data_IF_771076147387
#
_entry.id   IF_771076147387
#
_cell.length_a   1.000
_cell.length_b   1.000
_cell.length_c   1.000
_cell.angle_alpha   90.00
_cell.angle_beta   90.00
_cell.angle_gamma   90.00
#
_symmetry.space_group_name_H-M   'P 1'
#
loop_
_entity.id
_entity.type
_entity.pdbx_description
1 polymer ?
#
# COMPACT_ATOMS: atom_id res chain seq x y z
N UNK A 1 -25.36 4.06 -15.55
CA UNK A 1 -24.38 4.88 -14.89
C UNK A 1 -23.34 3.84 -14.36
N UNK A 2 -23.32 2.51 -14.78
CA UNK A 2 -22.46 1.57 -14.39
C UNK A 2 -22.14 0.91 -15.34
N UNK A 3 -22.16 1.00 -16.39
CA UNK A 3 -21.34 0.65 -17.96
C UNK A 3 -20.12 1.28 -18.74
N UNK A 4 -20.05 2.09 -17.71
CA UNK A 4 -18.25 2.87 -18.59
C UNK A 4 -17.61 2.36 -17.43
N UNK A 5 -17.12 1.99 -16.60
CA UNK A 5 -16.01 2.16 -15.32
C UNK A 5 -15.71 0.51 -16.59
N UNK A 6 -14.33 0.55 -17.33
CA UNK A 6 -13.64 -0.36 -17.43
C UNK A 6 -12.54 -1.13 -16.43
N UNK A 7 -13.46 -0.94 -15.54
CA UNK A 7 -12.99 -1.47 -14.27
C UNK A 7 -12.68 -2.55 -13.79
N UNK A 8 -11.89 -4.04 -13.45
CA UNK A 8 -12.26 -4.77 -12.73
C UNK A 8 -13.04 -4.86 -11.42
N UNK A 9 -13.98 -5.42 -10.46
CA UNK A 9 -14.47 -4.98 -9.01
C UNK A 9 -14.28 -6.13 -8.52
N UNK A 10 -13.29 -6.03 -7.34
CA UNK A 10 -13.40 -6.99 -6.07
C UNK A 10 -14.25 -7.31 -5.45
N UNK A 11 -14.42 -8.36 -4.53
CA UNK A 11 -15.23 -8.78 -3.81
C UNK A 11 -14.44 -7.74 -2.27
N UNK A 12 -15.72 -7.12 -1.96
CA UNK A 12 -15.53 -6.66 -0.72
C UNK A 12 -14.65 -5.75 -0.38
N UNK A 13 -14.01 -5.03 -1.37
CA UNK A 13 -13.57 -3.31 -0.97
C UNK A 13 -13.96 -2.46 -2.02
N UNK A 14 -14.09 -0.85 -1.90
CA UNK A 14 -14.01 -0.06 -2.97
C UNK A 14 -12.73 0.32 -3.95
N UNK A 15 -12.86 0.82 -4.61
CA UNK A 15 -11.67 0.73 -5.70
C UNK A 15 -10.37 0.96 -5.07
N UNK A 16 -9.95 2.33 -4.17
CA UNK A 16 -8.77 2.61 -3.59
C UNK A 16 -8.50 2.21 -2.89
N UNK A 17 -9.66 1.91 -1.50
CA UNK A 17 -9.37 1.23 -0.83
C UNK A 17 -8.35 -0.82 -0.80
N UNK A 18 -8.91 -1.17 -1.64
CA UNK A 18 -8.40 -2.30 -2.78
C UNK A 18 -7.17 -2.31 -3.34
N UNK A 19 -6.76 -1.23 -3.81
CA UNK A 19 -5.36 -0.81 -4.34
C UNK A 19 -4.56 -0.55 -3.74
N UNK A 20 -5.01 -0.14 -2.58
CA UNK A 20 -3.43 0.33 -1.41
C UNK A 20 -3.53 -0.75 -0.32
N UNK A 21 -4.35 -1.72 -0.73
CA UNK A 21 -4.12 -2.95 0.16
C UNK A 21 -3.05 -3.59 -0.59
N UNK A 22 -3.56 -4.31 -1.70
CA UNK A 22 -2.70 -4.11 -2.94
C UNK A 22 -1.42 -4.00 -2.91
N UNK A 23 -0.90 -2.69 -2.70
CA UNK A 23 0.33 -1.94 -2.95
C UNK A 23 0.45 -2.64 -1.75
N UNK A 24 0.34 -2.31 -0.35
CA UNK A 24 0.66 -2.82 0.60
C UNK A 24 1.61 -4.68 0.84
N UNK A 25 0.65 -5.69 0.15
CA UNK A 25 0.69 -6.57 -0.31
C UNK A 25 2.48 -6.86 -1.23
N UNK A 26 2.52 -6.18 -2.00
CA UNK A 26 3.51 -5.69 -3.38
C UNK A 26 4.57 -5.77 -2.52
N UNK A 27 4.81 -4.49 -1.43
CA UNK A 27 5.78 -4.19 -0.55
C UNK A 27 6.03 -5.49 0.05
N UNK A 28 5.42 -6.14 0.74
CA UNK A 28 5.43 -7.32 1.99
C UNK A 28 6.28 -8.18 0.81
N UNK A 29 5.98 -9.06 -0.12
CA UNK A 29 6.10 -9.81 -1.02
C UNK A 29 7.80 -9.64 -1.88
N UNK A 30 8.05 -8.28 -2.03
CA UNK A 30 9.52 -7.58 -2.28
C UNK A 30 10.30 -7.78 -1.31
N UNK A 31 10.22 -7.39 -0.26
CA UNK A 31 10.94 -6.99 1.27
C UNK A 31 11.38 -8.48 1.46
N UNK A 32 9.98 -9.53 1.78
CA UNK A 32 10.15 -10.34 2.11
C UNK A 32 10.94 -11.42 1.53
N UNK A 33 10.87 -11.59 0.24
CA UNK A 33 11.76 -12.17 -1.30
C UNK A 33 12.98 -11.73 -0.60
N UNK A 34 13.05 -10.45 -0.72
CA UNK A 34 14.78 -9.72 -1.12
C UNK A 34 15.13 -10.43 0.69
N UNK A 35 14.73 -10.49 1.93
CA UNK A 35 15.44 -10.75 3.07
C UNK A 35 15.69 -11.91 3.62
N UNK A 36 14.58 -13.12 2.43
CA UNK A 36 14.97 -14.52 2.85
C UNK A 36 15.37 -15.56 1.94
N UNK A 37 15.62 -14.58 0.74
CA UNK A 37 16.58 -14.84 -0.70
C UNK A 37 17.32 -15.87 -0.58
N UNK A 38 18.24 -16.09 0.42
CA UNK A 38 19.32 -17.12 0.78
C UNK A 38 18.79 -18.78 1.30
N UNK A 39 17.25 -18.25 1.91
CA UNK A 39 17.19 -19.73 2.58
C UNK A 39 15.99 -20.29 1.77
N UNK A 40 15.26 -19.55 1.04
CA UNK A 40 14.40 -20.39 0.18
C UNK A 40 14.31 -20.88 -0.73
N UNK A 41 13.30 -21.53 -1.18
CA UNK A 41 14.04 -22.47 -2.44
C UNK A 41 13.41 -21.97 -3.89
N UNK A 42 14.39 -22.46 -5.05
CA UNK A 42 13.65 -21.66 -6.21
C UNK A 42 12.54 -21.49 -6.63
N UNK A 43 11.67 -22.63 -6.19
CA UNK A 43 9.87 -22.70 -6.44
C UNK A 43 9.46 -21.57 -5.33
N UNK A 44 9.83 -21.36 -4.28
CA UNK A 44 9.26 -20.46 -3.08
C UNK A 44 9.17 -19.21 -3.72
N UNK A 45 10.70 -18.73 -4.11
CA UNK A 45 10.56 -17.58 -4.80
C UNK A 45 10.18 -17.74 -6.09
N UNK A 46 9.76 -18.24 -7.31
CA UNK A 46 8.70 -18.28 -8.29
C UNK A 46 7.87 -17.95 -7.90
N UNK A 47 7.49 -18.64 -7.28
CA UNK A 47 6.12 -18.75 -6.66
C UNK A 47 5.82 -17.23 -6.10
N UNK A 48 6.17 -16.71 -5.24
CA UNK A 48 6.21 -14.98 -4.54
C UNK A 48 6.16 -13.72 -6.08
N UNK A 49 7.37 -14.00 -6.80
CA UNK A 49 7.61 -13.50 -8.13
C UNK A 49 6.75 -13.65 -9.19
N UNK A 50 5.76 -15.11 -9.14
CA UNK A 50 4.45 -14.70 -10.09
C UNK A 50 3.30 -14.06 -9.28
N UNK A 51 3.64 -14.11 -7.85
CA UNK A 51 2.33 -13.85 -7.18
C UNK A 51 1.59 -12.27 -7.15
N UNK A 52 3.97 -11.63 -7.23
CA UNK A 52 3.80 -10.34 -7.39
C UNK A 52 3.66 -9.98 -8.65
N UNK A 53 3.70 -10.14 -9.68
CA UNK A 53 3.41 -10.02 -11.32
C UNK A 53 1.73 -10.20 -11.12
N UNK A 54 0.93 -11.09 -10.47
CA UNK A 54 -0.40 -11.16 -10.73
C UNK A 54 -1.04 -10.28 -10.10
N UNK A 55 -1.01 -9.74 -8.53
CA UNK A 55 -1.02 -9.48 -7.85
C UNK A 55 -1.13 -7.54 -8.68
N UNK A 56 -0.05 -7.59 -9.01
CA UNK A 56 0.35 -6.01 -9.67
C UNK A 56 -0.51 -5.77 -11.48
N UNK A 57 -0.71 -6.72 -11.74
CA UNK A 57 -1.40 -6.78 -13.17
C UNK A 57 -3.22 -6.47 -12.59
N UNK A 58 -3.57 -7.27 -11.80
CA UNK A 58 -4.83 -7.85 -11.54
C UNK A 58 -5.18 -6.30 -10.47
N UNK A 59 -4.54 -6.14 -9.71
CA UNK A 59 -4.46 -5.02 -8.46
C UNK A 59 -4.82 -3.69 -9.59
N UNK A 60 -3.87 -3.33 -10.45
CA UNK A 60 -3.88 -2.24 -11.59
C UNK A 60 -5.52 -2.01 -12.26
N UNK A 61 -5.90 -3.20 -12.52
CA UNK A 61 -7.06 -3.07 -13.37
C UNK A 61 -8.01 -2.81 -12.45
N UNK A 62 -7.68 -3.38 -11.02
CA UNK A 62 -9.37 -2.64 -9.90
C UNK A 62 -8.97 -1.50 -9.61
N UNK A 63 -7.78 -1.15 -9.33
CA UNK A 63 -7.73 0.40 -8.88
C UNK A 63 -5.73 0.53 -8.61
N UNK A 64 -5.66 1.77 -9.74
CA UNK A 64 -4.49 2.38 -10.24
C UNK A 64 -3.61 2.97 -9.06
N UNK A 65 -3.89 3.18 -7.59
CA UNK A 65 -3.16 3.25 -6.41
C UNK A 65 -2.40 2.03 -6.68
N UNK A 66 -2.73 1.13 -6.68
CA UNK A 66 -1.57 -0.23 -6.96
C UNK A 66 -0.18 0.19 -7.25
N UNK A 67 -0.24 1.00 -8.31
CA UNK A 67 1.16 1.47 -8.96
C UNK A 67 2.01 1.56 -7.50
N UNK A 68 1.05 2.27 -6.61
CA UNK A 68 2.44 2.74 -5.47
C UNK A 68 3.26 1.52 -5.31
N UNK A 69 2.36 0.55 -4.79
CA UNK A 69 2.97 -0.71 -4.30
C UNK A 69 4.26 -1.04 -5.54
N UNK A 70 3.69 -1.38 -6.05
CA UNK A 70 4.45 -2.06 -7.75
C UNK A 70 5.85 -0.60 -7.26
N UNK A 71 6.19 0.47 -7.33
CA UNK A 71 6.91 1.39 -7.45
C UNK A 71 7.86 1.33 -6.11
N UNK A 72 7.35 1.39 -4.72
CA UNK A 72 7.57 1.19 -3.84
C UNK A 72 8.53 -0.38 -3.63
N UNK A 73 8.02 -1.12 -4.22
CA UNK A 73 8.56 -2.81 -3.76
C UNK A 73 9.36 -2.83 -4.83
N UNK A 74 9.54 -2.35 -5.85
CA UNK A 74 10.58 -2.74 -7.27
C UNK A 74 11.73 -1.65 -7.14
N UNK A 75 11.42 -0.30 -6.76
CA UNK A 75 12.40 0.37 -6.17
C UNK A 75 13.24 -0.18 -5.00
N UNK A 76 12.93 -0.82 -3.75
CA UNK A 76 13.68 -1.19 -2.94
C UNK A 76 14.21 -2.60 -3.29
N UNK A 77 13.80 -3.32 -3.96
CA UNK A 77 14.04 -4.77 -4.54
C UNK A 77 15.57 -4.46 -5.33
N UNK A 78 15.54 -2.58 -6.41
CA UNK A 78 16.11 -2.55 -6.95
C UNK A 78 17.48 -1.70 -6.02
N UNK A 79 17.37 -0.84 -5.09
CA UNK A 79 18.15 -0.34 -3.79
C UNK A 79 19.03 -1.48 -2.90
N UNK A 80 18.37 -2.57 -3.14
CA UNK A 80 19.08 -3.79 -1.81
C UNK A 80 20.11 -4.46 -3.03
N UNK A 81 19.48 -4.69 -4.55
CA UNK A 81 20.86 -5.09 -5.18
C UNK A 81 22.04 -4.22 -5.79
N UNK A 82 21.44 -2.96 -5.73
CA UNK A 82 23.02 -1.55 -5.52
C UNK A 82 23.64 -1.85 -4.77
N UNK A 83 23.19 -1.81 -3.32
CA UNK A 83 23.73 -1.94 -1.89
C UNK A 83 24.67 -3.16 -1.67
N UNK A 84 24.02 -4.70 -2.96
CA UNK A 84 24.57 -5.56 -2.61
C UNK A 84 26.36 -5.82 -2.96
N UNK A 85 25.90 -5.07 -4.59
CA UNK A 85 26.99 -5.14 -5.33
C UNK A 85 28.29 -3.75 -4.92
N UNK A 86 27.72 -2.75 -3.70
CA UNK A 86 29.25 -2.16 -3.36
C UNK A 86 29.48 -2.33 -2.35
N UNK A 87 28.58 -3.57 -1.32
CA UNK A 87 29.22 -4.08 -0.18
C UNK A 87 30.12 -5.58 -0.41
N UNK A 88 29.84 -6.04 -1.50
CA UNK A 88 30.52 -7.20 -2.27
C UNK A 88 29.90 -8.13 -0.86
N UNK A 89 28.42 -8.53 -0.91
CA UNK A 89 28.11 -9.04 -0.17
C UNK A 89 27.63 -10.91 -0.97
N UNK A 90 27.51 -11.72 -0.18
CA UNK A 90 27.22 -12.75 -1.14
C UNK A 90 25.99 -12.48 -2.48
N UNK A 91 26.92 -12.61 -3.40
CA UNK A 91 25.79 -12.59 -4.63
C UNK A 91 24.81 -13.77 -5.03
N UNK A 92 25.02 -14.61 -4.52
CA UNK A 92 24.43 -15.96 -4.54
C UNK A 92 22.78 -16.06 -4.47
N UNK A 93 22.21 -15.45 -4.25
CA UNK A 93 20.95 -15.19 -3.53
C UNK A 93 20.27 -14.19 -4.78
N UNK A 94 21.14 -12.97 -4.63
CA UNK A 94 20.82 -11.47 -5.65
C UNK A 94 20.45 -12.34 -7.42
N UNK A 95 21.76 -13.92 -7.68
CA UNK A 95 21.79 -14.02 -8.95
C UNK A 95 20.48 -14.95 -9.14
N UNK A 96 20.21 -15.97 -8.04
CA UNK A 96 19.05 -16.44 -8.17
C UNK A 96 17.56 -15.72 -8.08
N UNK A 97 17.40 -14.67 -7.05
CA UNK A 97 16.27 -13.97 -7.22
C UNK A 97 15.94 -13.65 -8.77
N UNK A 98 17.18 -12.90 -9.81
CA UNK A 98 16.77 -12.36 -10.78
C UNK A 98 16.90 -13.27 -11.84
N UNK A 99 17.37 -14.81 -11.89
CA UNK A 99 16.92 -15.94 -12.71
C UNK A 99 15.56 -16.27 -12.67
N UNK A 100 15.25 -15.81 -11.36
CA UNK A 100 13.73 -16.22 -10.94
C UNK A 100 12.62 -15.08 -11.70
N UNK A 101 13.05 -14.09 -11.86
CA UNK A 101 12.63 -12.84 -12.72
C UNK A 101 12.39 -12.92 -13.74
N UNK A 102 13.49 -13.65 -14.76
CA UNK A 102 13.81 -14.00 -16.09
C UNK A 102 12.25 -15.08 -16.04
N UNK A 103 12.80 -16.33 -15.30
CA UNK A 103 11.81 -17.26 -15.79
C UNK A 103 10.19 -16.76 -15.47
N UNK A 104 9.91 -16.35 -14.56
CA UNK A 104 8.17 -15.59 -14.11
C UNK A 104 7.90 -14.59 -15.10
N UNK A 105 8.94 -13.91 -16.00
CA UNK A 105 8.59 -12.94 -16.94
C UNK A 105 8.58 -13.55 -18.10
N UNK A 106 9.46 -14.60 -18.72
CA UNK A 106 9.63 -15.63 -19.94
C UNK A 106 7.99 -16.20 -19.88
N UNK A 107 7.82 -16.69 -18.69
CA UNK A 107 6.03 -17.12 -18.80
C UNK A 107 5.23 -16.34 -19.05
N UNK A 108 4.93 -15.56 -17.91
CA UNK A 108 3.61 -14.35 -18.17
C UNK A 108 3.44 -13.62 -19.07
N UNK A 109 4.80 -13.29 -19.81
CA UNK A 109 4.64 -12.28 -20.79
C UNK A 109 3.79 -12.91 -21.98
N UNK A 110 4.09 -13.81 -22.76
CA UNK A 110 3.61 -14.55 -23.51
C UNK A 110 2.47 -14.82 -23.21
N UNK A 111 2.12 -15.08 -21.78
CA UNK A 111 0.07 -15.77 -21.79
C UNK A 111 -0.70 -14.42 -21.62
N UNK A 112 0.49 -12.78 -21.14
CA UNK A 112 -0.50 -12.16 -20.83
C UNK A 112 -0.86 -10.89 -22.85
N UNK A 113 0.45 -11.37 -23.69
CA UNK A 113 0.42 -10.83 -25.29
C UNK A 113 -0.58 -11.70 -25.78
N UNK A 114 -0.91 -12.96 -25.30
CA UNK A 114 -1.82 -13.85 -25.68
C UNK A 114 -3.66 -13.36 -25.43
N UNK A 115 -3.86 -13.31 -23.96
CA UNK A 115 -4.70 -12.60 -23.89
C UNK A 115 -5.60 -11.28 -24.02
N UNK A 116 -4.09 -10.08 -24.23
CA UNK A 116 -4.56 -9.14 -24.53
C UNK A 116 -4.59 -9.01 -26.04
N UNK A 117 -4.11 -10.16 -26.59
CA UNK A 117 -4.86 -9.50 -28.22
C UNK A 117 -6.00 -11.03 -28.70
N UNK A 118 -6.42 -11.66 -27.64
CA UNK A 118 -7.75 -12.29 -27.68
C UNK A 118 -8.78 -12.12 -27.18
N UNK A 119 -8.83 -11.46 -25.93
CA UNK A 119 -9.68 -10.54 -25.01
C UNK A 119 -10.01 -9.32 -25.26
N UNK A 120 -11.29 -8.71 -25.48
CA UNK A 120 -11.42 -7.84 -25.83
C UNK A 120 -11.53 -6.69 -24.57
N UNK A 121 -12.35 -7.61 -23.50
CA UNK A 121 -12.24 -7.22 -21.69
C UNK A 121 -10.78 -7.13 -21.32
N UNK A 122 -9.72 -7.99 -21.37
CA UNK A 122 -8.43 -7.92 -20.63
C UNK A 122 -8.20 -7.00 -21.62
N UNK A 123 -7.78 -6.93 -22.89
CA UNK A 123 -7.31 -5.46 -23.63
C UNK A 123 -7.75 -4.24 -22.86
N UNK A 124 -9.07 -3.98 -23.26
CA UNK A 124 -9.55 -2.59 -22.20
C UNK A 124 -8.90 -2.28 -20.65
N UNK A 125 -9.06 -3.78 -20.15
CA UNK A 125 -8.44 -3.94 -18.33
C UNK A 125 -6.85 -3.24 -18.33
N UNK A 126 -6.26 -3.83 -19.02
CA UNK A 126 -4.61 -3.62 -19.33
C UNK A 126 -4.65 -1.87 -19.76
N UNK A 127 -5.09 -1.78 -20.74
CA UNK A 127 -5.09 -0.51 -21.20
C UNK A 127 -5.56 0.69 -19.96
N UNK A 128 -6.42 0.25 -19.25
CA UNK A 128 -6.98 1.39 -18.00
C UNK A 128 -5.75 1.27 -17.01
N UNK A 129 -5.17 -0.09 -16.50
CA UNK A 129 -4.42 -0.33 -15.61
C UNK A 129 -2.92 0.26 -15.93
N UNK A 130 -3.09 0.89 -16.89
CA UNK A 130 -1.73 1.02 -17.44
C UNK A 130 -1.70 2.46 -18.46
N UNK A 131 -2.89 2.52 -18.55
CA UNK A 131 -2.83 3.98 -18.92
C UNK A 131 -1.59 4.85 -19.32
N UNK A 132 -0.85 5.18 -18.41
CA UNK A 132 0.40 6.02 -18.53
C UNK A 132 1.50 5.64 -19.19
N UNK A 133 1.60 4.46 -19.24
CA UNK A 133 2.48 3.80 -19.92
C UNK A 133 2.33 3.50 -21.39
N UNK A 134 0.71 3.02 -21.33
CA UNK A 134 0.62 2.92 -22.83
C UNK A 134 0.51 4.66 -23.47
N UNK A 135 0.53 5.44 -22.42
CA UNK A 135 0.25 6.98 -22.93
C UNK A 135 1.81 7.36 -24.02
N UNK A 136 2.55 7.47 -22.67
CA UNK A 136 4.05 7.37 -23.04
C UNK A 136 4.38 6.62 -23.91
N UNK A 137 4.14 5.41 -24.66
CA UNK A 137 4.55 4.52 -25.31
C UNK A 137 4.34 5.12 -26.75
N UNK A 138 3.03 5.60 -26.57
CA UNK A 138 2.20 5.94 -27.93
C UNK A 138 2.75 7.25 -28.73
N UNK A 139 2.23 8.05 -27.14
CA UNK A 139 2.68 9.59 -27.62
C UNK A 139 4.05 10.47 -27.42
N UNK A 140 4.66 9.55 -26.07
CA UNK A 140 5.56 9.96 -25.54
C UNK A 140 5.42 11.23 -24.54
N UNK A 141 3.96 11.37 -24.13
CA UNK A 141 3.96 11.93 -23.04
C UNK A 141 2.94 11.16 -21.82
N UNK A 142 3.34 11.44 -20.89
CA UNK A 142 2.69 10.39 -19.15
C UNK A 142 1.30 11.14 -19.33
N UNK A 143 0.29 10.69 -20.04
CA UNK A 143 -1.03 11.19 -19.49
C UNK A 143 -1.48 10.07 -19.11
N UNK A 144 -2.47 10.64 -17.90
CA UNK A 144 -3.27 9.56 -17.08
C UNK A 144 -5.16 10.56 -16.88
N UNK A 145 -5.97 9.82 -17.43
CA UNK A 145 -6.96 10.69 -17.29
C UNK A 145 -7.72 10.96 -15.51
N UNK A 146 -7.61 10.38 -14.65
CA UNK A 146 -7.19 10.69 -13.22
C UNK A 146 -6.35 11.14 -13.01
N UNK A 147 -5.27 12.03 -13.30
CA UNK A 147 -4.29 12.85 -12.69
C UNK A 147 -4.70 14.55 -13.17
N UNK A 148 -5.52 14.65 -14.34
CA UNK A 148 -6.12 15.66 -14.93
C UNK A 148 -7.06 15.88 -14.34
N UNK A 149 -8.23 14.73 -13.49
CA UNK A 149 -9.63 15.19 -13.08
C UNK A 149 -8.90 15.45 -11.73
N UNK A 150 -7.70 14.61 -11.11
CA UNK A 150 -7.15 15.22 -9.50
C UNK A 150 -6.32 16.69 -9.51
N UNK A 151 -6.02 17.37 -10.41
CA UNK A 151 -5.02 18.41 -11.21
C UNK A 151 -6.68 19.66 -10.12
N UNK A 152 -7.71 19.11 -11.00
CA UNK A 152 -9.41 20.30 -11.04
C UNK A 152 -9.54 19.78 -9.73
N UNK A 153 -9.56 18.60 -8.73
CA UNK A 153 -9.41 18.61 -7.09
C UNK A 153 -8.71 19.30 -6.19
N UNK A 154 -7.57 20.13 -6.69
CA UNK A 154 -6.79 21.02 -5.51
C UNK A 154 -7.27 21.91 -5.22
N UNK A 155 -7.89 21.95 -4.13
CA UNK A 155 -9.05 23.00 -3.20
C UNK A 155 -8.26 23.43 -1.74
N UNK A 156 -7.74 24.11 -1.45
CA UNK A 156 -7.30 24.92 -0.27
C UNK A 156 -8.21 25.37 0.37
N UNK A 157 -8.37 25.14 1.89
CA UNK A 157 -9.01 26.19 2.96
C UNK A 157 -8.74 27.19 2.27
N UNK A 158 -10.02 28.15 2.60
CA UNK A 158 -9.92 30.34 2.10
C UNK A 158 -9.68 30.56 3.97
N UNK A 159 -9.95 29.73 5.22
CA UNK A 159 -9.64 30.41 6.62
C UNK A 159 -8.95 29.72 7.35
N UNK A 160 -8.70 30.50 7.80
CA UNK A 160 -7.23 29.98 9.02
C UNK A 160 -8.03 28.38 10.10
N UNK A 161 -9.54 28.99 10.27
CA UNK A 161 -10.39 27.80 11.05
C UNK A 161 -10.32 26.37 10.75
N UNK A 162 -10.47 26.15 9.10
CA UNK A 162 -10.36 24.92 8.35
C UNK A 162 -8.89 24.34 8.13
N UNK A 163 -8.11 25.46 7.77
CA UNK A 163 -6.91 24.82 8.61
C UNK A 163 -6.34 24.28 9.85
N UNK A 164 -6.98 24.75 11.06
CA UNK A 164 -6.56 24.29 12.20
C UNK A 164 -7.01 22.83 12.81
N UNK A 165 -8.46 23.05 12.56
CA UNK A 165 -9.21 22.35 13.41
C UNK A 165 -10.47 21.42 12.08
N UNK A 166 -10.51 21.80 10.83
CA UNK A 166 -11.14 21.38 9.76
C UNK A 166 -12.67 22.04 10.40
N UNK A 167 -13.54 21.44 8.78
CA UNK A 167 -14.97 22.15 9.16
C UNK A 167 -16.03 20.45 9.45
N UNK A 168 -15.42 19.46 9.84
CA UNK A 168 -16.10 18.13 10.23
C UNK A 168 -16.80 17.48 9.12
N UNK A 169 -16.54 17.99 8.06
CA UNK A 169 -17.38 17.38 6.79
C UNK A 169 -16.88 16.52 6.11
N UNK A 170 -16.66 15.18 5.60
CA UNK A 170 -16.40 14.39 4.64
C UNK A 170 -16.74 14.09 3.44
N UNK A 171 -17.95 14.34 3.58
CA UNK A 171 -18.94 14.42 2.00
C UNK A 171 -19.95 15.13 1.82
N UNK A 172 -20.29 15.51 0.65
CA UNK A 172 -21.22 16.58 0.96
C UNK A 172 -22.63 16.18 1.44
N UNK A 173 -23.48 17.08 2.30
CA UNK A 173 -24.33 16.80 3.27
C UNK A 173 -25.64 17.72 2.61
N UNK A 174 -26.98 17.05 2.77
CA UNK A 174 -28.02 17.74 1.90
C UNK A 174 -28.91 18.68 2.94
N UNK A 175 -28.97 18.03 4.14
CA UNK A 175 -30.02 18.20 5.12
C UNK A 175 -29.10 19.21 6.49
N UNK A 176 -27.78 19.12 6.48
CA UNK A 176 -27.55 19.65 7.40
C UNK A 176 -27.13 21.62 7.10
N UNK A 177 -28.01 22.48 7.85
CA UNK A 177 -28.66 24.09 7.75
C UNK A 177 -26.88 24.71 8.12
N UNK A 178 -25.81 24.29 8.34
CA UNK A 178 -24.76 24.71 9.00
C UNK A 178 -23.54 24.39 7.41
N UNK A 179 -24.33 23.20 6.89
CA UNK A 179 -23.25 23.16 5.82
C UNK A 179 -22.85 24.07 5.06
N UNK A 180 -21.79 24.65 4.54
CA UNK A 180 -21.25 25.39 3.56
C UNK A 180 -21.01 24.99 1.94
N UNK A 181 -20.85 23.40 1.99
CA UNK A 181 -20.42 22.79 0.21
C UNK A 181 -21.48 22.82 -0.54
N UNK A 182 -21.46 22.26 -1.24
CA UNK A 182 -22.34 21.42 -2.25
C UNK A 182 -23.91 20.96 -1.49
N UNK A 183 -24.82 21.17 -1.99
CA UNK A 183 -26.05 20.64 -1.36
C UNK A 183 -26.40 19.62 -1.56
N UNK A 184 -25.82 18.81 -2.78
CA UNK A 184 -25.90 17.29 -3.14
C UNK A 184 -25.59 15.99 -2.85
N UNK A 185 -26.40 15.18 -2.37
CA UNK A 185 -26.10 13.99 -1.59
C UNK A 185 -25.46 13.20 -2.22
N UNK A 186 -24.02 12.58 -1.92
CA UNK A 186 -23.12 12.52 -2.54
C UNK A 186 -22.03 13.08 -2.93
N UNK A 187 -20.91 12.81 -3.58
CA UNK A 187 -19.55 13.54 -3.70
C UNK A 187 -18.47 13.48 -2.85
N UNK A 188 -17.77 14.61 -3.17
CA UNK A 188 -16.79 14.88 -1.85
C UNK A 188 -17.13 16.55 -1.19
N UNK A 189 -16.75 16.47 0.16
CA UNK A 189 -16.43 17.95 0.48
C UNK A 189 -15.57 18.36 -0.18
N UNK A 190 -16.05 19.61 -0.69
CA UNK A 190 -15.22 20.82 -1.07
C UNK A 190 -14.79 20.52 -3.08
N UNK A 191 -15.40 19.59 -3.19
CA UNK A 191 -15.21 19.15 -4.73
C UNK A 191 -14.01 18.06 -4.24
N UNK A 192 -13.06 18.14 -3.32
CA UNK A 192 -11.76 17.13 -3.79
C UNK A 192 -11.76 15.83 -3.23
N UNK A 193 -11.23 15.13 -3.83
CA UNK A 193 -10.68 13.71 -3.61
C UNK A 193 -9.80 12.81 -2.72
N UNK A 194 -8.69 14.37 -2.90
CA UNK A 194 -7.27 14.65 -2.52
C UNK A 194 -7.49 13.99 -1.45
N UNK A 195 -5.98 12.88 -0.64
CA UNK A 195 -6.82 12.37 0.58
C UNK A 195 -5.80 13.71 1.63
N UNK A 196 -5.00 14.14 1.49
CA UNK A 196 -4.47 15.05 2.27
C UNK A 196 -5.48 16.34 2.68
N UNK A 197 -6.22 16.78 1.20
CA UNK A 197 -6.91 17.63 1.59
C UNK A 197 -8.39 17.48 2.17
N UNK A 198 -8.93 16.38 1.80
CA UNK A 198 -9.79 15.81 2.99
C UNK A 198 -9.46 15.62 4.05
N UNK A 199 -8.55 15.33 4.62
CA UNK A 199 -8.27 15.06 5.94
C UNK A 199 -7.94 16.39 6.51
N UNK A 200 -7.56 17.33 5.92
CA UNK A 200 -7.76 18.55 6.36
C UNK A 200 -8.95 19.73 6.37
N UNK A 201 -9.83 19.60 5.46
CA UNK A 201 -11.24 20.20 5.82
C UNK A 201 -11.83 19.22 6.85
N UNK A 202 -11.69 17.93 6.70
CA UNK A 202 -12.24 16.69 8.13
C UNK A 202 -12.46 17.04 9.70
N UNK A 203 -10.50 17.69 9.89
CA UNK A 203 -10.24 17.63 11.42
C UNK A 203 -8.58 18.01 11.36
N UNK A 204 -8.40 19.28 10.47
CA UNK A 204 -7.62 20.45 10.04
C UNK A 204 -6.06 19.74 10.30
N UNK A 205 -5.07 20.63 10.40
CA UNK A 205 -4.02 20.29 10.25
C UNK A 205 -3.40 19.23 11.83
N UNK A 206 -4.41 19.91 12.89
CA UNK A 206 -4.17 19.13 14.17
C UNK A 206 -4.85 17.35 13.57
N UNK A 207 -5.42 16.89 13.56
CA UNK A 207 -6.19 16.04 13.09
C UNK A 207 -5.51 15.31 12.15
N UNK A 208 -5.08 15.81 10.82
CA UNK A 208 -3.85 15.43 10.17
C UNK A 208 -2.88 14.76 10.62
N UNK A 209 -1.75 15.50 11.46
CA UNK A 209 -0.82 15.54 12.54
C UNK A 209 -1.12 14.04 13.39
N UNK A 210 -2.27 14.06 14.14
CA UNK A 210 -2.54 13.15 15.19
C UNK A 210 -2.49 11.78 13.93
N UNK A 211 -3.32 11.63 12.93
CA UNK A 211 -3.81 10.72 12.59
C UNK A 211 -2.14 10.17 11.59
N UNK A 212 -1.56 11.11 11.39
CA UNK A 212 0.12 11.11 10.91
C UNK A 212 1.31 10.32 12.12
N UNK A 213 0.60 10.41 13.00
CA UNK A 213 1.34 9.91 14.31
C UNK A 213 0.90 8.61 14.63
N UNK A 214 -0.59 8.27 14.59
CA UNK A 214 -0.59 6.73 14.72
C UNK A 214 -0.71 5.55 14.04
N UNK A 215 -0.34 6.24 12.49
CA UNK A 215 0.38 5.66 11.47
C UNK A 215 1.92 4.78 11.47
N UNK A 216 2.26 6.39 12.10
CA UNK A 216 3.73 6.02 11.93
C UNK A 216 4.25 5.28 13.51
N UNK A 217 3.54 5.63 14.46
CA UNK A 217 3.44 4.49 16.05
C UNK A 217 3.09 3.13 15.87
N UNK A 218 2.09 2.95 14.75
CA UNK A 218 1.71 1.74 14.69
C UNK A 218 2.85 0.82 13.65
N UNK A 219 3.71 1.57 12.50
CA UNK A 219 4.78 0.63 12.24
C UNK A 219 5.59 1.01 13.08
N UNK A 220 6.24 1.77 13.55
CA UNK A 220 6.99 1.90 14.73
C UNK A 220 6.93 0.54 15.61
N UNK A 221 6.41 0.47 15.74
CA UNK A 221 5.66 -1.00 16.84
C UNK A 221 5.83 -1.84 16.49
N UNK A 222 5.43 -2.20 15.00
CA UNK A 222 5.56 -3.79 14.11
C UNK A 222 7.48 -3.42 13.87
N UNK A 223 7.71 -2.90 13.34
CA UNK A 223 9.36 -2.90 13.25
C UNK A 223 10.06 -2.86 14.63
N UNK A 224 9.93 -2.68 16.13
CA UNK A 224 10.51 -3.15 16.73
C UNK A 224 10.34 -4.51 17.12
N UNK A 225 8.35 -5.24 16.94
CA UNK A 225 8.44 -6.71 17.78
C UNK A 225 8.90 -7.77 16.22
N UNK A 226 8.70 -6.98 15.54
CA UNK A 226 9.67 -7.84 14.01
C UNK A 226 11.22 -6.92 13.45
N UNK A 227 11.91 -6.92 13.63
CA UNK A 227 13.40 -6.34 13.38
C UNK A 227 13.62 -6.89 12.25
N UNK A 228 13.46 -7.75 12.10
CA UNK A 228 14.25 -8.58 10.75
C UNK A 228 13.22 -8.15 9.49
N UNK A 229 12.29 -7.81 9.95
CA UNK A 229 11.45 -7.45 9.03
C UNK A 229 11.12 -6.02 9.05
N UNK A 230 11.49 -4.64 9.58
CA UNK A 230 11.41 -4.25 10.15
C UNK A 230 11.31 -2.99 8.63
N UNK A 231 12.14 -3.49 7.40
CA UNK A 231 11.92 -2.65 6.17
C UNK A 231 10.24 -2.50 5.77
N UNK A 232 9.92 -3.59 6.23
CA UNK A 232 8.28 -3.82 5.48
C UNK A 232 7.65 -2.98 5.79
N UNK A 233 7.15 -2.60 7.22
CA UNK A 233 6.47 -1.71 7.93
C UNK A 233 6.79 -0.13 7.98
N UNK A 234 8.27 0.14 7.75
CA UNK A 234 8.68 1.54 7.04
C UNK A 234 8.33 1.62 5.94
N UNK A 235 8.34 0.76 4.82
CA UNK A 235 7.97 0.72 3.56
C UNK A 235 6.57 0.80 3.26
N UNK A 236 5.43 0.30 4.17
CA UNK A 236 4.46 0.33 4.16
C UNK A 236 3.53 1.62 4.80
N UNK A 237 4.66 2.19 5.96
CA UNK A 237 4.49 3.45 6.31
C UNK A 237 4.54 4.31 5.39
N UNK A 238 5.28 4.50 4.42
CA UNK A 238 5.75 5.66 3.21
C UNK A 238 4.54 5.02 2.44
N UNK A 239 4.23 4.04 1.82
CA UNK A 239 2.90 4.06 0.77
C UNK A 239 2.02 4.92 1.26
N UNK A 240 1.73 4.08 2.45
CA UNK A 240 0.78 5.37 3.37
C UNK A 240 0.46 6.64 2.90
N UNK A 241 1.17 7.47 2.97
CA UNK A 241 1.74 8.90 3.06
C UNK A 241 1.71 9.17 1.53
N UNK A 242 2.34 8.55 0.89
CA UNK A 242 2.32 8.39 -0.83
C UNK A 242 0.94 8.02 -1.42
N UNK A 243 0.13 7.08 -0.59
CA UNK A 243 -1.14 7.29 -1.37
C UNK A 243 -2.41 8.45 -0.89
N UNK A 244 -1.94 9.49 0.46
CA UNK A 244 -2.72 9.63 0.37
C UNK A 244 -2.77 11.75 -0.55
N UNK A 245 -1.42 11.20 -1.06
CA UNK A 245 -1.43 12.81 -2.51
C UNK A 245 -2.68 12.46 -3.00
N UNK A 246 -3.30 11.15 -3.54
CA UNK A 246 -4.21 10.41 -4.28
C UNK A 246 -5.74 10.66 -3.46
N UNK A 247 -5.95 9.60 -2.39
CA UNK A 247 -7.02 9.25 -1.94
C UNK A 247 -6.85 9.44 -0.77
N UNK A 248 -7.84 9.81 0.53
CA UNK A 248 -8.19 9.56 1.76
C UNK A 248 -8.34 8.11 2.65
N UNK A 249 -7.68 7.00 1.59
CA UNK A 249 -7.76 5.74 2.35
C UNK A 249 -6.41 5.64 3.29
N UNK A 250 -6.42 4.82 4.33
CA UNK A 250 -5.43 4.02 5.26
C UNK A 250 -4.82 2.95 4.80
N UNK A 251 -3.48 2.47 5.62
CA UNK A 251 -3.08 1.38 5.51
C UNK A 251 -3.04 0.72 6.93
N UNK A 252 -3.37 1.14 7.96
CA UNK A 252 -3.32 0.72 9.28
C UNK A 252 -3.79 -0.97 9.43
N UNK A 253 -5.05 -1.09 8.93
CA UNK A 253 -5.70 -2.59 8.90
C UNK A 253 -4.06 -3.32 8.92
N UNK A 254 -3.33 -3.22 7.73
CA UNK A 254 -1.95 -4.01 7.36
C UNK A 254 -1.09 -4.50 8.81
N UNK A 255 -1.13 -3.13 9.50
CA UNK A 255 -0.34 -3.41 10.56
C UNK A 255 -0.89 -4.26 12.46
N UNK A 256 -2.26 -4.13 11.91
CA UNK A 256 -3.03 -4.69 13.23
C UNK A 256 -2.86 -6.11 13.30
N UNK A 257 -2.47 -7.23 13.10
CA UNK A 257 -2.14 -8.78 12.64
C UNK A 257 -0.59 -8.55 13.52
N UNK A 258 0.09 -7.92 13.20
CA UNK A 258 1.56 -7.84 13.34
C UNK A 258 1.42 -7.38 15.17
N UNK A 259 0.59 -6.40 15.53
CA UNK A 259 0.38 -5.51 16.50
C UNK A 259 0.04 -6.68 17.62
N UNK A 260 -1.50 -7.36 16.77
CA UNK A 260 -2.19 -8.47 18.02
C UNK A 260 -1.21 -9.96 17.95
N UNK A 261 -0.26 -10.47 17.45
CA UNK A 261 0.05 -10.80 17.43
C UNK A 261 0.93 -10.87 18.64
N UNK A 262 2.35 -9.84 18.46
CA UNK A 262 3.00 -9.13 19.36
C UNK A 262 2.51 -9.75 20.72
N UNK A 263 1.12 -8.80 20.98
CA UNK A 263 0.67 -8.15 22.21
C UNK A 263 0.34 -10.05 22.88
N UNK A 264 0.15 -10.76 21.72
CA UNK A 264 -0.03 -12.31 22.24
C UNK A 264 0.72 -13.43 22.71
N UNK A 265 2.14 -12.88 22.00
CA UNK A 265 3.34 -13.87 22.10
C UNK A 265 4.04 -12.71 23.85
N UNK A 266 4.08 -11.45 23.93
CA UNK A 266 4.73 -10.79 25.42
C UNK A 266 3.65 -11.60 26.37
N UNK A 267 2.09 -11.63 26.23
CA UNK A 267 1.45 -12.27 27.04
C UNK A 267 1.51 -13.35 27.87
N UNK A 268 2.07 -14.72 26.51
CA UNK A 268 2.49 -16.08 27.01
C UNK A 268 3.88 -15.69 27.54
N UNK A 269 4.71 -15.27 26.93
CA UNK A 269 5.84 -14.48 27.99
C UNK A 269 6.14 -15.07 29.35
N UNK A 270 5.02 -13.63 29.09
CA UNK A 270 4.87 -13.47 30.77
C UNK A 270 4.36 -13.81 31.98
N UNK A 271 3.48 -15.37 31.41
CA UNK A 271 2.38 -16.27 32.12
C UNK A 271 4.08 -17.22 32.31
N UNK A 272 4.89 -17.60 31.54
CA UNK A 272 5.52 -18.80 31.32
C UNK A 272 7.16 -18.16 32.67
N UNK A 273 7.25 -16.73 33.01
CA UNK A 273 8.22 -15.63 33.83
C UNK A 273 7.27 -16.17 35.31
N UNK A 274 6.01 -15.77 35.01
CA UNK A 274 5.47 -15.95 36.67
C UNK A 274 5.46 -17.24 36.71
N UNK A 275 4.94 -17.95 36.23
CA UNK A 275 5.06 -19.38 36.72
C UNK A 275 6.23 -20.29 37.39
N UNK A 276 7.34 -19.72 36.41
CA UNK A 276 9.03 -20.08 37.01
C UNK A 276 9.44 -19.32 37.86
N UNK A 277 8.77 -18.10 38.55
CA UNK A 277 8.88 -17.32 39.83
C UNK A 277 8.03 -18.29 40.79
N UNK A 278 6.95 -18.32 40.92
CA UNK A 278 6.28 -19.22 41.69
C UNK A 278 6.55 -20.80 41.97
N UNK A 279 7.62 -21.71 41.22
CA UNK A 279 8.50 -22.41 41.43
C UNK A 279 10.05 -22.44 41.52
N UNK A 280 10.44 -21.19 41.70
CA UNK A 280 11.48 -21.34 42.32
C UNK A 280 11.69 -21.63 43.71
N UNK A 281 12.91 -22.32 44.28
CA UNK A 281 12.36 -22.85 45.81
C UNK A 281 12.74 -21.72 46.60
N UNK A 282 11.89 -21.53 47.65
CA UNK A 282 12.29 -20.60 48.79
C UNK A 282 13.30 -21.07 49.32
N UNK A 283 14.61 -20.74 48.78
CA UNK A 283 16.13 -20.71 49.60
C UNK A 283 15.85 -19.82 50.72
N UNK A 284 15.10 -20.15 51.82
CA UNK A 284 15.23 -19.51 53.10
C UNK A 284 16.96 -19.94 53.95
N UNK A 285 17.74 -18.66 53.94
CA UNK A 285 19.29 -19.06 54.37
C UNK A 285 18.72 -19.72 56.28
N UNK A 286 19.27 -20.67 56.04
CA UNK A 286 19.85 -21.22 57.57
C UNK A 286 20.86 -20.87 58.13
#
# INVERSE_FOLDING_TARGET
MLNDMNRLYGIGASLDVAGSRFAAVLIAIAAYVDHRKDDLKAYEILFYLISFILISVVGNMIARTTIVGLGIGLGYLVLQQFQGIFQQRNQGGDKKVLGMWGVALGVLIPIAVFYYNTSEQFHELMRFGFEGFFSLAETGEWMVASNETLESMIVFPEDLETWIVGDGYFANQRNDINYLGDATEGGFYMGTDIGYLRFIFYFGLIGLFAMSMVIIYAASLCAESYPEYRAIFWLVCLANFVVWLKVSTDLFLFFCPFICASIIANAFEQEEEDEDEEEAPDIQEA
#
